data_IF_605393616706
#
_entry.id   IF_605393616706
#
_cell.length_a   1.000
_cell.length_b   1.000
_cell.length_c   1.000
_cell.angle_alpha   90.00
_cell.angle_beta   90.00
_cell.angle_gamma   90.00
#
_symmetry.space_group_name_H-M   'P 1'
#
loop_
_entity.id
_entity.type
_entity.pdbx_description
1 polymer ?
#
# COMPACT_ATOMS: atom_id res chain seq x y z
N UNK A 1 -7.80 -16.65 -12.05
CA UNK A 1 -8.19 -16.40 -10.58
C UNK A 1 -8.27 -14.86 -9.90
N UNK A 2 -9.04 -14.23 -10.01
CA UNK A 2 -8.78 -12.67 -9.22
C UNK A 2 -8.55 -12.71 -8.37
N UNK A 3 -7.54 -12.15 -7.76
CA UNK A 3 -7.20 -11.91 -6.50
C UNK A 3 -7.52 -11.30 -5.64
N UNK A 4 -6.93 -10.94 -4.34
CA UNK A 4 -7.58 -9.91 -3.46
C UNK A 4 -7.12 -9.02 -3.80
N UNK A 5 -7.84 -7.63 -4.34
CA UNK A 5 -7.22 -6.61 -4.51
C UNK A 5 -7.11 -5.27 -3.52
N UNK A 6 -7.87 -5.31 -2.59
CA UNK A 6 -8.34 -4.86 -1.17
C UNK A 6 -7.87 -5.08 0.20
N UNK A 7 -7.45 -4.33 0.38
CA UNK A 7 -7.42 -4.11 2.15
C UNK A 7 -8.07 -2.92 2.81
N UNK A 8 -8.76 -3.58 3.90
CA UNK A 8 -9.37 -2.34 4.76
C UNK A 8 -9.03 -3.20 6.10
N UNK A 9 -8.17 -2.23 6.84
CA UNK A 9 -7.74 -2.26 8.39
C UNK A 9 -7.74 -1.18 9.23
N UNK A 10 -7.25 -1.55 10.10
CA UNK A 10 -7.24 -0.26 11.23
C UNK A 10 -5.81 -0.56 11.56
N UNK A 11 -5.36 0.68 11.75
CA UNK A 11 -3.88 0.44 12.56
C UNK A 11 -3.41 1.41 13.40
N UNK A 12 -3.41 0.79 14.70
CA UNK A 12 -3.34 1.52 16.00
C UNK A 12 -2.29 2.23 16.37
N UNK A 13 -1.98 3.53 16.51
CA UNK A 13 -1.44 4.83 16.41
C UNK A 13 -0.75 4.98 18.02
N UNK A 14 0.43 5.10 17.71
CA UNK A 14 1.47 5.82 19.43
C UNK A 14 1.68 7.37 19.10
N UNK A 15 2.05 8.19 20.03
CA UNK A 15 2.88 9.15 19.74
C UNK A 15 3.62 9.41 18.71
N UNK A 16 4.52 8.45 18.20
CA UNK A 16 5.79 8.40 17.35
C UNK A 16 5.06 8.79 16.26
N UNK A 17 5.88 9.12 15.35
CA UNK A 17 5.45 9.82 13.64
C UNK A 17 5.59 8.25 12.90
N UNK A 18 4.29 8.00 12.07
CA UNK A 18 4.03 7.17 11.23
C UNK A 18 4.36 7.40 10.21
N UNK A 19 5.56 6.18 9.52
CA UNK A 19 5.80 5.93 8.02
C UNK A 19 5.40 4.47 7.22
N UNK A 20 5.53 5.35 6.21
CA UNK A 20 4.74 3.74 5.04
C UNK A 20 5.85 3.86 3.82
N UNK A 21 5.73 2.48 3.97
CA UNK A 21 6.88 2.16 2.40
C UNK A 21 5.59 1.07 1.90
N UNK A 22 5.78 1.06 0.31
CA UNK A 22 5.22 -0.03 -0.07
C UNK A 22 5.77 -0.25 -1.21
N UNK A 23 5.86 -1.70 -1.42
CA UNK A 23 6.59 -2.49 -2.14
C UNK A 23 5.82 -3.48 -3.15
N UNK A 24 6.63 -2.97 -4.67
CA UNK A 24 5.67 -3.95 -5.77
C UNK A 24 6.76 -5.02 -6.01
N UNK A 25 6.10 -6.21 -5.42
CA UNK A 25 6.70 -7.19 -5.85
C UNK A 25 7.00 -8.03 -6.91
N UNK A 26 7.33 -9.47 -6.98
CA UNK A 26 7.62 -9.92 -8.04
C UNK A 26 8.29 -9.73 -9.09
N UNK A 27 9.33 -8.61 -9.47
CA UNK A 27 10.11 -8.10 -10.51
C UNK A 27 9.17 -7.19 -11.05
N UNK A 28 7.71 -6.60 -10.98
CA UNK A 28 6.49 -6.00 -11.73
C UNK A 28 6.88 -4.81 -11.46
N UNK A 29 6.62 -3.94 -12.13
CA UNK A 29 6.70 -2.73 -12.07
C UNK A 29 5.31 -2.03 -11.89
N UNK A 30 5.08 -0.51 -11.16
CA UNK A 30 4.16 -0.27 -10.66
C UNK A 30 4.35 1.06 -10.51
N UNK A 31 3.46 1.91 -9.85
CA UNK A 31 3.02 3.47 -9.56
C UNK A 31 2.20 3.16 -8.61
N UNK A 32 2.01 3.97 -7.14
CA UNK A 32 1.40 4.26 -6.08
C UNK A 32 0.76 6.06 -5.58
N UNK A 33 -0.76 6.08 -5.90
CA UNK A 33 -1.07 7.48 -5.27
C UNK A 33 -1.14 6.75 -3.72
N UNK A 34 -1.05 7.56 -2.63
CA UNK A 34 -0.99 8.13 -1.51
C UNK A 34 -1.80 9.15 -0.33
N UNK A 35 -3.09 8.83 -0.36
CA UNK A 35 -3.59 10.20 -0.21
C UNK A 35 -4.12 9.97 1.70
N UNK A 36 -4.18 10.77 2.11
CA UNK A 36 -4.40 10.98 3.53
C UNK A 36 -5.80 11.29 3.80
N UNK A 37 -7.26 11.31 4.35
CA UNK A 37 -8.09 11.96 3.75
C UNK A 37 -8.46 12.26 2.21
N UNK A 38 -8.51 13.56 1.97
CA UNK A 38 -8.02 14.44 0.28
C UNK A 38 -6.93 14.82 0.05
N UNK A 39 -6.21 14.83 0.68
CA UNK A 39 -4.18 15.08 0.66
C UNK A 39 -3.97 14.01 0.10
N UNK A 40 -3.15 14.44 -1.01
CA UNK A 40 -2.25 13.72 -1.77
C UNK A 40 -0.76 13.63 -1.04
N UNK A 41 -0.67 12.61 -0.45
CA UNK A 41 0.79 13.10 0.31
C UNK A 41 1.52 12.73 -0.69
N UNK A 42 2.13 11.30 -1.46
CA UNK A 42 2.66 11.38 -2.60
C UNK A 42 2.45 10.25 -3.58
N UNK A 43 3.28 10.34 -4.64
CA UNK A 43 3.00 9.87 -6.22
C UNK A 43 4.15 8.75 -6.30
N UNK A 44 4.20 7.66 -6.93
CA UNK A 44 5.13 7.08 -7.58
C UNK A 44 5.23 5.84 -6.68
N UNK A 45 6.92 5.73 -6.77
CA UNK A 45 7.41 4.43 -5.44
C UNK A 45 7.77 5.21 -3.96
N UNK A 46 6.90 4.65 -3.05
CA UNK A 46 6.69 5.03 -1.90
C UNK A 46 7.48 4.01 -0.77
N UNK A 47 8.53 4.68 -0.45
CA UNK A 47 10.01 4.51 0.68
C UNK A 47 9.82 5.39 1.93
N UNK A 48 9.40 5.10 2.65
CA UNK A 48 9.51 5.44 3.81
C UNK A 48 9.32 6.80 4.09
N UNK A 49 8.22 6.83 3.31
CA UNK A 49 6.72 8.27 3.74
C UNK A 49 6.50 8.47 4.49
N UNK A 50 6.73 9.78 5.29
CA UNK A 50 6.15 10.11 6.73
C UNK A 50 5.17 11.03 6.45
N UNK A 51 3.92 9.85 7.18
CA UNK A 51 2.17 10.10 7.34
C UNK A 51 1.94 11.32 8.05
N UNK A 52 2.56 11.65 9.05
CA UNK A 52 2.42 12.42 10.13
C UNK A 52 2.85 12.04 11.70
N UNK A 53 2.23 12.35 12.93
CA UNK A 53 2.38 11.91 14.29
C UNK A 53 0.97 10.89 14.54
N UNK A 54 1.03 9.90 15.30
CA UNK A 54 0.46 9.26 15.46
C UNK A 54 -1.14 10.20 16.24
N UNK A 55 -0.80 10.89 16.89
CA UNK A 55 -1.61 12.09 17.56
C UNK A 55 -3.09 13.05 16.79
N UNK A 56 -1.53 13.05 15.36
CA UNK A 56 -2.29 13.82 14.19
C UNK A 56 -2.84 12.96 13.24
N UNK A 57 -3.28 11.80 13.49
CA UNK A 57 -3.44 11.19 12.53
C UNK A 57 -4.94 10.16 13.07
N UNK A 58 -4.89 10.02 14.30
CA UNK A 58 -5.62 9.21 15.37
C UNK A 58 -7.36 9.96 14.43
N UNK A 59 -8.08 8.90 14.03
CA UNK A 59 -9.38 8.99 13.05
C UNK A 59 -9.27 9.43 11.52
N UNK A 60 -8.14 9.74 11.58
CA UNK A 60 -8.16 9.55 9.60
C UNK A 60 -7.98 8.19 8.96
N UNK A 61 -8.21 8.33 8.00
CA UNK A 61 -8.39 7.31 6.48
C UNK A 61 -7.00 7.49 5.92
N UNK A 62 -6.29 6.63 5.96
CA UNK A 62 -5.02 6.57 4.46
C UNK A 62 -6.01 5.63 3.55
N UNK A 63 -5.56 6.51 2.69
CA UNK A 63 -6.02 5.34 0.88
C UNK A 63 -4.87 5.20 0.39
N UNK A 64 -4.75 4.03 -0.36
CA UNK A 64 -3.43 3.88 -1.73
C UNK A 64 -4.10 3.82 -2.72
N UNK A 65 -3.80 3.68 -4.08
CA UNK A 65 -4.30 2.99 -5.46
C UNK A 65 -2.54 3.08 -5.93
N UNK A 66 -2.21 1.49 -6.23
CA UNK A 66 -1.33 1.11 -6.83
C UNK A 66 -1.70 0.53 -8.17
N UNK A 67 -0.88 0.99 -8.91
CA UNK A 67 -1.29 0.29 -10.69
C UNK A 67 0.33 -0.97 -10.27
N UNK A 68 -0.14 -2.05 -10.74
CA UNK A 68 0.85 -2.95 -10.68
C UNK A 68 1.27 -3.27 -12.33
N UNK A 69 1.82 -3.24 -12.79
CA UNK A 69 1.95 -3.66 -14.27
C UNK A 69 2.73 -5.09 -14.35
N UNK A 70 2.38 -6.61 -14.99
CA UNK A 70 2.97 -7.74 -14.30
C UNK A 70 4.04 -7.23 -16.38
N UNK A 71 5.59 -7.48 -15.53
CA UNK A 71 6.37 -7.68 -16.59
C UNK A 71 7.50 -8.82 -16.49
N UNK A 72 7.11 -9.54 -15.58
CA UNK A 72 7.55 -10.51 -15.25
C UNK A 72 6.96 -11.94 -15.70
N UNK A 73 8.08 -12.53 -17.28
CA UNK A 73 7.38 -13.72 -17.57
C UNK A 73 7.96 -15.03 -17.09
N UNK A 74 8.69 -14.90 -16.11
CA UNK A 74 8.39 -16.26 -14.97
C UNK A 74 7.20 -16.63 -14.17
N UNK A 75 6.15 -15.66 -14.08
CA UNK A 75 5.27 -15.66 -12.75
C UNK A 75 4.00 -14.93 -13.28
N UNK A 76 2.95 -14.90 -13.73
CA UNK A 76 1.92 -14.01 -13.81
C UNK A 76 1.18 -13.58 -12.46
N UNK A 77 2.21 -14.03 -11.73
CA UNK A 77 1.63 -12.87 -10.01
C UNK A 77 2.29 -11.88 -9.55
N UNK A 78 1.19 -11.10 -9.16
CA UNK A 78 1.40 -9.67 -8.87
C UNK A 78 1.46 -9.60 -7.19
N UNK A 79 2.08 -8.92 -6.41
CA UNK A 79 2.05 -8.64 -5.11
C UNK A 79 2.54 -6.92 -4.63
N UNK A 80 1.41 -6.41 -3.58
CA UNK A 80 1.68 -5.18 -3.43
C UNK A 80 1.59 -5.43 -1.42
N UNK A 81 3.20 -5.09 -1.18
CA UNK A 81 3.21 -5.30 0.30
C UNK A 81 3.10 -3.83 1.08
N UNK A 82 2.54 -3.40 2.01
CA UNK A 82 2.36 -2.09 2.61
C UNK A 82 2.89 -2.40 4.04
N UNK A 83 3.79 -2.10 4.23
CA UNK A 83 4.58 -1.52 5.61
C UNK A 83 4.23 -0.32 5.69
N UNK A 84 3.85 -0.16 7.72
CA UNK A 84 3.93 0.57 8.27
C UNK A 84 4.42 0.60 9.67
N UNK A 85 5.09 1.47 10.28
CA UNK A 85 5.95 1.62 11.35
C UNK A 85 4.94 3.06 11.68
N UNK A 86 5.92 3.01 13.58
CA UNK A 86 5.40 4.31 14.36
C UNK A 86 3.86 3.98 15.14
N UNK A 87 3.40 3.07 14.73
CA UNK A 87 2.19 2.76 15.48
C UNK A 87 2.54 1.39 16.79
N UNK A 88 1.62 1.27 17.76
CA UNK A 88 1.44 0.51 19.12
C UNK A 88 2.84 -0.57 18.16
N UNK A 89 2.41 -0.87 17.29
CA UNK A 89 3.43 -2.39 16.73
C UNK A 89 3.65 -1.98 15.19
N UNK A 90 4.67 -2.73 14.73
CA UNK A 90 4.91 -2.57 13.03
C UNK A 90 4.10 -3.57 12.30
N UNK A 91 3.17 -2.83 11.42
CA UNK A 91 2.21 -3.53 10.58
C UNK A 91 2.70 -3.82 9.11
N UNK A 92 2.93 -5.31 8.71
CA UNK A 92 3.40 -5.47 7.16
C UNK A 92 1.89 -6.61 6.45
N UNK A 93 1.72 -6.03 5.83
CA UNK A 93 0.76 -7.18 4.84
C UNK A 93 0.82 -6.77 3.09
N UNK A 94 0.22 -8.23 2.73
CA UNK A 94 0.41 -8.45 0.89
C UNK A 94 -1.06 -8.58 0.57
N UNK A 95 -1.33 -8.05 -0.63
CA UNK A 95 -1.90 -8.52 -0.86
C UNK A 95 -1.40 -8.64 -2.41
N UNK A 96 -2.51 -10.25 -2.97
CA UNK A 96 -1.35 -10.88 -4.36
C UNK A 96 -3.10 -11.19 -4.99
N UNK A 97 -2.26 -11.07 -6.25
CA UNK A 97 -3.13 -11.56 -7.62
C UNK A 97 -2.52 -11.92 -8.31
N UNK A 98 -3.08 -12.19 -9.43
CA UNK A 98 -2.81 -12.50 -10.71
C UNK A 98 -3.23 -12.47 -11.93
N UNK A 99 -2.49 -12.66 -13.08
CA UNK A 99 -3.36 -11.54 -14.41
C UNK A 99 -3.49 -12.91 -15.65
N UNK A 100 -3.99 -12.53 -16.52
CA UNK A 100 -4.16 -12.95 -17.28
C UNK A 100 -2.77 -13.54 -18.38
N UNK A 101 -1.68 -12.06 -18.70
CA UNK A 101 -0.86 -12.38 -19.87
C UNK A 101 0.38 -11.15 -18.98
N UNK A 102 1.59 -10.84 -19.64
CA UNK A 102 2.44 -10.40 -19.46
C UNK A 102 2.14 -8.99 -20.07
N UNK A 103 2.05 -7.62 -19.44
CA UNK A 103 1.86 -6.44 -19.49
C UNK A 103 0.13 -6.16 -19.27
N UNK A 104 -0.18 -6.81 -18.59
CA UNK A 104 -1.36 -7.01 -17.95
C UNK A 104 -1.64 -5.93 -16.79
N UNK A 105 -2.40 -4.97 -16.03
CA UNK A 105 -2.12 -4.40 -15.43
C UNK A 105 -3.86 -4.47 -14.22
N UNK A 106 -3.37 -4.57 -13.09
CA UNK A 106 -4.54 -4.58 -11.81
C UNK A 106 -4.17 -3.46 -11.05
N UNK A 107 -4.92 -3.20 -10.45
CA UNK A 107 -5.25 -1.86 -9.28
C UNK A 107 -5.43 -2.48 -7.83
N UNK A 108 -4.28 -2.63 -7.28
CA UNK A 108 -4.58 -2.33 -5.81
C UNK A 108 -5.05 -1.45 -4.86
N UNK A 109 -5.73 -1.65 -3.75
CA UNK A 109 -6.33 -0.85 -3.57
C UNK A 109 -6.01 -0.95 -1.53
N UNK A 110 -5.93 0.07 -0.75
CA UNK A 110 -5.69 0.26 0.86
C UNK A 110 -6.55 1.20 1.13
N UNK A 111 -7.14 0.72 2.62
CA UNK A 111 -7.99 1.58 3.31
C UNK A 111 -7.52 1.30 4.94
N UNK A 112 -6.43 2.32 4.82
CA UNK A 112 -6.23 2.02 6.46
C UNK A 112 -6.50 3.02 7.65
N UNK A 113 -7.65 2.57 8.47
CA UNK A 113 -8.44 3.74 9.33
C UNK A 113 -7.10 3.62 10.76
N UNK A 114 -6.52 4.78 10.74
CA UNK A 114 -6.08 5.30 12.25
C UNK A 114 -6.84 4.89 13.38
N UNK A 115 -6.25 4.32 14.53
CA UNK A 115 -7.27 3.96 16.05
C UNK A 115 -6.66 4.34 16.84
#
# INVERSE_FOLDING_TARGET
MKGNLKLNTTYPVSAKKVRLSIIIGDGNLGTTVVMLEEDILGIGTITDLELGKGSTLKGKALRTKTVVTDFNDKTQDLSVTYNMEGGEHPFSFTLNATTESVGASENFYAEIQFV
#
